data_IF_439777809087
#
_entry.id   IF_439777809087
#
_cell.length_a   1.000
_cell.length_b   1.000
_cell.length_c   1.000
_cell.angle_alpha   90.00
_cell.angle_beta   90.00
_cell.angle_gamma   90.00
#
_symmetry.space_group_name_H-M   'P 1'
#
loop_
_entity.id
_entity.type
_entity.pdbx_description
1 polymer ?
#
# COMPACT_ATOMS: atom_id res chain seq x y z
N UNK A 1 -17.68 48.96 -7.13
CA UNK A 1 -17.46 47.71 -7.39
C UNK A 1 -15.90 47.02 -7.17
N UNK A 2 -16.29 46.54 -5.87
CA UNK A 2 -14.91 46.12 -5.44
C UNK A 2 -13.97 45.08 -6.91
N UNK A 3 -13.06 45.07 -6.73
CA UNK A 3 -12.36 44.04 -8.12
C UNK A 3 -12.18 42.84 -6.86
N UNK A 4 -12.60 42.04 -7.36
CA UNK A 4 -12.75 40.33 -6.37
C UNK A 4 -11.22 39.92 -6.72
N UNK A 5 -10.18 39.87 -6.30
CA UNK A 5 -8.94 39.35 -6.40
C UNK A 5 -9.22 37.79 -6.82
N UNK A 6 -8.97 37.62 -7.98
CA UNK A 6 -8.78 36.64 -8.36
C UNK A 6 -7.82 36.11 -7.69
N UNK A 7 -7.60 34.88 -6.42
CA UNK A 7 -6.83 34.19 -6.33
C UNK A 7 -6.61 33.10 -7.13
N UNK A 8 -4.87 33.75 -7.87
CA UNK A 8 -4.32 32.30 -9.31
C UNK A 8 -3.77 31.60 -8.47
N UNK A 9 -4.75 30.56 -8.14
CA UNK A 9 -3.77 29.21 -7.59
C UNK A 9 -4.66 27.89 -7.42
N UNK A 10 -3.87 27.03 -7.31
CA UNK A 10 -4.64 25.34 -7.00
C UNK A 10 -4.58 24.90 -5.63
N UNK A 11 -5.48 24.71 -4.56
CA UNK A 11 -4.99 24.28 -3.30
C UNK A 11 -4.77 23.17 -3.24
N UNK A 12 -3.94 22.48 -2.40
CA UNK A 12 -3.10 21.75 -1.61
C UNK A 12 -4.22 20.43 -2.06
N UNK A 13 -5.02 20.35 -2.16
CA UNK A 13 -6.09 18.86 -2.73
C UNK A 13 -5.78 18.91 -4.49
N UNK A 14 -5.89 20.29 -4.82
CA UNK A 14 -6.01 20.38 -6.23
C UNK A 14 -4.99 19.98 -7.23
N UNK A 15 -3.16 20.40 -6.20
CA UNK A 15 -2.06 19.95 -6.30
C UNK A 15 -1.66 18.19 -6.15
N UNK A 16 -2.49 17.60 -5.16
CA UNK A 16 -2.29 16.07 -5.41
C UNK A 16 -2.65 15.36 -6.02
N UNK A 17 -4.61 15.74 -6.39
CA UNK A 17 -5.31 15.54 -7.34
C UNK A 17 -4.32 15.44 -9.24
N UNK A 18 -3.54 16.33 -9.05
CA UNK A 18 -2.70 16.21 -10.40
C UNK A 18 -1.93 15.24 -10.65
N UNK A 19 -2.03 14.40 -9.68
CA UNK A 19 -0.63 13.06 -10.10
C UNK A 19 -1.70 12.42 -10.40
N UNK A 20 -2.43 12.40 -10.79
CA UNK A 20 -3.92 11.44 -11.26
C UNK A 20 -4.21 11.44 -12.84
N UNK A 21 -3.70 10.44 -13.32
CA UNK A 21 -3.20 10.51 -15.21
C UNK A 21 -5.01 10.83 -15.47
N UNK A 22 -5.78 11.35 -15.75
CA UNK A 22 -7.12 11.64 -16.07
C UNK A 22 -7.80 10.93 -17.50
N UNK A 23 -7.07 11.05 -18.50
CA UNK A 23 -6.89 10.06 -19.44
C UNK A 23 -7.43 8.61 -19.08
N UNK A 24 -6.26 7.82 -18.32
CA UNK A 24 -6.29 6.70 -17.83
C UNK A 24 -7.84 6.38 -16.78
N UNK A 25 -8.20 7.06 -16.08
CA UNK A 25 -9.18 7.39 -15.33
C UNK A 25 -10.59 7.19 -15.69
N UNK A 26 -10.55 8.09 -17.08
CA UNK A 26 -11.73 8.18 -17.90
C UNK A 26 -12.13 7.20 -18.78
N UNK A 27 -10.58 6.46 -19.41
CA UNK A 27 -10.84 5.00 -20.21
C UNK A 27 -11.44 4.14 -19.23
N UNK A 28 -11.33 4.18 -17.87
CA UNK A 28 -11.51 3.30 -16.93
C UNK A 28 -13.00 3.31 -16.93
N UNK A 29 -13.27 4.87 -16.74
CA UNK A 29 -14.95 4.77 -16.15
C UNK A 29 -15.87 4.51 -17.44
N UNK A 30 -15.29 4.46 -18.59
CA UNK A 30 -16.12 4.11 -19.77
C UNK A 30 -15.67 2.95 -20.11
N UNK A 31 -15.10 2.13 -20.11
CA UNK A 31 -15.10 0.61 -19.77
C UNK A 31 -15.72 -0.01 -18.62
N UNK A 32 -15.86 0.78 -17.50
CA UNK A 32 -16.95 0.31 -16.69
C UNK A 32 -18.32 0.42 -16.65
N UNK A 33 -18.59 1.51 -17.67
CA UNK A 33 -20.08 2.35 -18.01
C UNK A 33 -19.79 3.26 -16.61
N UNK A 34 -19.80 3.24 -15.93
CA UNK A 34 -19.83 3.95 -14.38
C UNK A 34 -20.12 4.97 -14.30
N UNK A 35 -20.59 6.21 -15.33
CA UNK A 35 -21.04 7.41 -15.38
C UNK A 35 -22.37 7.22 -16.64
N UNK A 36 -22.71 5.82 -16.79
CA UNK A 36 -23.99 5.73 -18.22
C UNK A 36 -25.25 5.89 -16.86
N UNK A 37 -25.75 6.99 -17.79
CA UNK A 37 -27.05 7.16 -17.41
C UNK A 37 -26.73 8.62 -16.28
N UNK A 38 -25.70 9.15 -15.62
CA UNK A 38 -25.22 10.10 -15.10
C UNK A 38 -25.65 11.09 -15.40
N UNK A 39 -26.52 11.93 -14.78
CA UNK A 39 -26.67 13.64 -15.22
C UNK A 39 -25.49 14.73 -14.27
N UNK A 40 -25.53 14.28 -13.17
CA UNK A 40 -24.43 15.69 -12.54
C UNK A 40 -23.35 14.77 -11.70
N UNK A 41 -23.72 13.72 -10.99
CA UNK A 41 -22.05 13.44 -9.63
C UNK A 41 -21.68 11.86 -10.18
N UNK A 42 -20.71 12.76 -10.88
CA UNK A 42 -19.69 12.04 -12.09
C UNK A 42 -18.46 10.97 -11.30
N UNK A 43 -18.34 9.98 -11.70
CA UNK A 43 -17.15 9.36 -10.92
C UNK A 43 -16.10 9.85 -10.69
N UNK A 44 -15.37 11.40 -11.03
CA UNK A 44 -14.51 11.80 -10.67
C UNK A 44 -15.33 12.83 -9.51
N UNK A 45 -16.36 13.63 -9.55
CA UNK A 45 -17.05 14.05 -8.10
C UNK A 45 -17.02 13.42 -6.79
N UNK A 46 -17.50 11.62 -7.13
CA UNK A 46 -17.33 10.70 -6.42
C UNK A 46 -15.64 10.30 -5.65
N UNK A 47 -14.55 10.21 -6.45
CA UNK A 47 -13.79 10.27 -6.14
C UNK A 47 -12.91 10.76 -5.74
N UNK A 48 -13.38 12.37 -5.59
CA UNK A 48 -12.66 13.83 -5.30
C UNK A 48 -13.27 13.63 -3.24
N UNK A 49 -14.69 13.48 -3.61
CA UNK A 49 -15.56 13.56 -2.34
C UNK A 49 -14.94 12.41 -1.62
N UNK A 50 -14.80 11.01 -2.24
CA UNK A 50 -14.12 10.10 -0.74
C UNK A 50 -12.96 10.70 -0.83
N UNK A 51 -12.22 11.04 -1.79
CA UNK A 51 -10.72 11.12 -1.22
C UNK A 51 -10.94 12.50 0.38
N UNK A 52 -11.65 12.98 -0.05
CA UNK A 52 -11.64 14.50 1.12
C UNK A 52 -12.06 14.00 1.89
N UNK A 53 -13.12 13.23 2.42
CA UNK A 53 -13.08 12.27 3.59
C UNK A 53 -12.41 11.49 4.30
N UNK A 54 -12.00 10.80 3.16
CA UNK A 54 -10.63 9.77 3.71
C UNK A 54 -9.25 10.27 4.52
N UNK A 55 -9.20 11.59 3.37
CA UNK A 55 -8.27 11.96 4.48
C UNK A 55 -8.08 13.08 5.43
N UNK A 56 -9.28 13.61 5.80
CA UNK A 56 -10.11 13.95 6.73
C UNK A 56 -10.46 13.10 8.19
N UNK A 57 -10.28 11.70 7.60
CA UNK A 57 -10.96 10.64 8.25
C UNK A 57 -12.22 10.88 9.00
N UNK A 58 -13.02 11.35 8.43
CA UNK A 58 -14.20 12.14 8.98
C UNK A 58 -15.44 10.77 9.05
N UNK A 59 -16.63 11.25 10.10
CA UNK A 59 -17.12 10.22 10.90
C UNK A 59 -17.85 9.27 10.14
N UNK A 60 -18.64 10.38 8.95
CA UNK A 60 -20.07 10.04 8.33
C UNK A 60 -20.12 10.64 7.03
N UNK A 61 -21.10 9.90 6.18
CA UNK A 61 -21.11 10.82 4.91
C UNK A 61 -21.67 12.33 4.79
N UNK A 62 -22.12 12.38 5.93
CA UNK A 62 -23.10 13.65 6.00
C UNK A 62 -21.81 15.21 6.45
N UNK A 63 -21.15 14.46 7.34
CA UNK A 63 -20.08 15.30 7.55
C UNK A 63 -19.07 15.67 6.14
N UNK A 64 -18.78 14.46 5.29
CA UNK A 64 -17.86 14.90 4.40
C UNK A 64 -18.82 15.57 3.39
N UNK A 65 -20.00 15.39 3.09
CA UNK A 65 -21.21 16.51 2.51
C UNK A 65 -21.04 18.03 2.77
N UNK A 66 -21.03 17.86 4.51
CA UNK A 66 -20.95 19.17 4.56
C UNK A 66 -19.77 19.91 4.76
N UNK A 67 -18.64 19.15 4.86
CA UNK A 67 -17.00 19.69 4.89
C UNK A 67 -16.89 20.53 3.65
N UNK A 68 -17.48 19.30 2.26
CA UNK A 68 -17.03 19.93 1.14
C UNK A 68 -18.09 21.40 0.85
N UNK A 69 -19.24 21.25 0.92
CA UNK A 69 -20.00 22.42 0.78
C UNK A 69 -19.65 23.65 1.35
N UNK A 70 -18.55 23.60 2.49
CA UNK A 70 -18.33 24.47 2.80
C UNK A 70 -17.02 25.09 2.11
N UNK A 71 -16.02 24.52 0.74
CA UNK A 71 -15.39 24.93 -0.03
C UNK A 71 -16.14 24.88 -1.35
N UNK A 72 -17.16 24.89 -1.30
CA UNK A 72 -18.29 24.99 -2.83
C UNK A 72 -17.41 25.80 -3.99
N UNK A 73 -16.78 26.93 -3.56
CA UNK A 73 -15.90 28.27 -4.59
C UNK A 73 -14.61 27.25 -5.10
N UNK A 74 -14.09 26.73 -4.54
CA UNK A 74 -12.81 25.86 -4.55
C UNK A 74 -13.40 24.27 -5.51
N UNK A 75 -14.50 23.74 -5.64
CA UNK A 75 -15.00 22.69 -6.85
C UNK A 75 -14.37 22.77 -8.17
N UNK A 76 -14.52 24.15 -8.94
CA UNK A 76 -13.80 23.74 -10.08
C UNK A 76 -11.99 23.53 -10.31
N UNK A 77 -11.42 24.10 -9.16
CA UNK A 77 -10.01 24.20 -9.13
C UNK A 77 -9.64 22.47 -8.85
N UNK A 78 -10.35 21.86 -8.49
CA UNK A 78 -10.41 20.12 -7.97
C UNK A 78 -11.49 19.59 -9.20
N UNK A 79 -11.73 20.19 -10.38
CA UNK A 79 -12.21 19.51 -11.45
C UNK A 79 -13.59 19.17 -11.29
N UNK A 80 -14.13 19.10 -10.50
CA UNK A 80 -15.71 18.58 -9.79
C UNK A 80 -16.54 19.40 -10.69
N UNK A 81 -17.63 19.00 -10.66
CA UNK A 81 -19.09 19.54 -11.94
C UNK A 81 -20.05 19.85 -10.61
N UNK A 82 -20.50 18.91 -9.42
CA UNK A 82 -21.21 19.25 -8.32
C UNK A 82 -20.92 18.48 -6.90
N UNK A 83 -21.80 19.02 -5.75
CA UNK A 83 -21.39 18.42 -4.70
C UNK A 83 -22.73 17.43 -4.15
N UNK A 84 -22.21 16.00 -3.48
CA UNK A 84 -23.34 14.97 -3.80
C UNK A 84 -24.40 15.55 -2.40
N UNK A 85 -25.43 15.22 -2.13
CA UNK A 85 -26.23 14.90 -1.11
C UNK A 85 -26.12 13.92 -0.65
N UNK A 86 -26.13 13.42 0.98
CA UNK A 86 -25.54 12.25 2.07
C UNK A 86 -26.38 11.17 1.12
N UNK A 87 -27.64 11.42 0.60
CA UNK A 87 -28.58 9.90 -0.22
C UNK A 87 -27.70 10.12 -1.51
N UNK A 88 -27.12 10.84 -2.27
CA UNK A 88 -26.27 10.60 -3.97
C UNK A 88 -25.67 9.85 -3.32
N UNK A 89 -24.53 10.23 -2.52
CA UNK A 89 -23.07 9.89 -2.22
C UNK A 89 -23.39 7.97 -1.22
N UNK A 90 -24.34 7.86 -0.39
CA UNK A 90 -24.76 6.50 -0.57
C UNK A 90 -25.28 5.58 -1.06
N UNK A 91 -26.14 6.16 -2.29
CA UNK A 91 -26.26 5.41 -3.44
C UNK A 91 -25.11 4.93 -4.58
N UNK A 92 -24.59 6.18 -4.94
CA UNK A 92 -23.26 6.05 -5.38
C UNK A 92 -22.57 5.17 -4.92
N UNK A 93 -21.83 4.83 -3.54
CA UNK A 93 -21.01 4.31 -2.89
C UNK A 93 -21.95 2.61 -2.87
N UNK A 94 -23.12 2.56 -3.10
CA UNK A 94 -23.73 1.07 -3.09
C UNK A 94 -23.53 0.58 -4.56
N UNK A 95 -23.80 1.72 -5.55
CA UNK A 95 -23.82 1.16 -7.11
C UNK A 95 -23.07 1.24 -7.93
N UNK A 96 -22.06 1.96 -7.86
CA UNK A 96 -20.76 2.42 -8.81
C UNK A 96 -19.51 0.92 -8.27
N UNK A 97 -19.31 0.52 -9.00
CA UNK A 97 -18.43 -0.66 -9.18
C UNK A 97 -16.80 -0.23 -8.82
N UNK A 98 -16.20 -1.15 -7.82
CA UNK A 98 -14.92 -0.14 -7.24
C UNK A 98 -13.67 -0.55 -8.13
N UNK A 99 -14.18 -1.46 -9.08
CA UNK A 99 -12.75 -1.70 -10.45
C UNK A 99 -12.18 -0.48 -11.08
N UNK A 100 -13.32 0.82 -10.60
CA UNK A 100 -12.39 2.05 -11.59
C UNK A 100 -11.58 2.45 -10.57
N UNK A 101 -11.96 2.65 -8.86
CA UNK A 101 -11.16 2.96 -8.20
C UNK A 101 -10.28 1.83 -8.08
N UNK A 102 -10.22 0.56 -8.25
CA UNK A 102 -8.86 -0.04 -8.30
C UNK A 102 -8.13 0.19 -9.75
N UNK A 103 -8.67 0.46 -10.79
CA UNK A 103 -7.56 0.60 -12.27
C UNK A 103 -7.08 2.28 -11.76
N UNK A 104 -8.00 3.09 -11.08
CA UNK A 104 -7.27 4.23 -10.80
C UNK A 104 -6.20 4.25 -9.68
N UNK A 105 -6.01 3.24 -9.12
CA UNK A 105 -4.83 2.98 -7.82
C UNK A 105 -3.52 2.65 -8.31
N UNK A 106 -3.85 1.66 -9.62
CA UNK A 106 -2.85 1.14 -10.64
C UNK A 106 -2.26 2.01 -11.48
N UNK A 107 -3.01 3.01 -12.15
CA UNK A 107 -2.63 3.79 -12.93
C UNK A 107 -2.04 4.90 -12.31
N UNK A 108 -2.58 5.74 -11.25
CA UNK A 108 -1.47 6.01 -10.55
C UNK A 108 -0.04 5.84 -9.79
N UNK A 109 -0.13 4.53 -9.52
CA UNK A 109 1.00 3.80 -9.51
C UNK A 109 2.25 3.54 -10.62
N UNK A 110 1.10 3.52 -11.58
CA UNK A 110 2.33 3.32 -13.27
C UNK A 110 2.90 4.13 -13.47
N UNK A 111 2.01 5.52 -13.57
CA UNK A 111 2.39 6.95 -14.02
C UNK A 111 3.32 7.61 -12.97
N UNK A 112 3.58 7.28 -11.55
CA UNK A 112 4.87 7.90 -10.91
C UNK A 112 5.90 6.68 -10.34
N UNK A 113 5.61 5.90 -10.62
CA UNK A 113 6.62 4.47 -10.35
C UNK A 113 7.96 4.96 -10.27
N UNK A 114 8.72 6.57 -11.60
CA UNK A 114 9.51 6.77 -11.63
C UNK A 114 10.03 7.49 -9.69
N UNK A 115 9.18 8.83 -9.34
CA UNK A 115 9.11 9.15 -8.31
C UNK A 115 9.02 8.24 -6.96
N UNK A 116 8.28 6.81 -7.18
CA UNK A 116 8.29 6.10 -5.70
C UNK A 116 9.09 5.54 -5.77
N UNK A 117 9.99 4.87 -6.46
CA UNK A 117 11.61 4.17 -6.90
C UNK A 117 12.73 5.16 -5.98
N UNK A 118 12.74 4.20 -4.54
CA UNK A 118 14.29 5.06 -4.08
C UNK A 118 16.09 4.04 -4.72
N UNK A 119 16.27 5.17 -5.39
CA UNK A 119 17.66 4.52 -6.02
C UNK A 119 18.58 4.31 -5.16
N UNK A 120 18.57 5.24 -4.32
CA UNK A 120 19.57 5.27 -2.95
C UNK A 120 19.98 3.74 -1.91
N UNK A 121 18.79 2.99 -2.21
CA UNK A 121 18.88 1.81 -1.34
C UNK A 121 20.16 1.36 -2.07
N UNK A 122 20.21 0.92 -3.28
CA UNK A 122 20.91 -0.06 -3.60
C UNK A 122 21.68 0.04 -3.54
N UNK A 123 22.95 1.30 -3.01
CA UNK A 123 24.11 1.73 -3.23
C UNK A 123 24.86 0.98 -1.73
N UNK A 124 24.36 0.36 -0.61
CA UNK A 124 24.77 -0.39 -0.03
C UNK A 124 24.63 -1.90 0.03
N UNK A 125 23.69 -2.28 -0.27
CA UNK A 125 23.50 -3.60 -0.79
C UNK A 125 22.33 -4.20 -1.33
N UNK A 126 23.15 -4.85 -2.53
CA UNK A 126 22.68 -5.36 -4.23
C UNK A 126 21.39 -6.10 -3.80
N UNK A 127 21.28 -6.68 -3.12
CA UNK A 127 19.80 -7.37 -2.97
C UNK A 127 19.01 -6.08 -2.66
N UNK A 128 18.79 -5.63 -1.92
CA UNK A 128 17.67 -4.70 -1.21
C UNK A 128 16.66 -4.40 -2.87
N UNK A 129 17.08 -3.36 -3.68
CA UNK A 129 16.42 -3.33 -4.65
C UNK A 129 15.52 -4.71 -5.78
N UNK A 130 15.92 -5.80 -4.68
CA UNK A 130 15.42 -7.13 -5.36
C UNK A 130 14.13 -7.48 -4.78
N UNK A 131 14.27 -6.95 -3.40
CA UNK A 131 12.92 -7.32 -2.04
C UNK A 131 11.73 -7.12 -2.50
N UNK A 132 10.89 -7.92 -3.17
CA UNK A 132 9.45 -7.84 -2.89
C UNK A 132 8.60 -8.52 -1.70
N UNK A 133 7.87 -8.00 -0.74
CA UNK A 133 7.32 -8.13 0.29
C UNK A 133 6.33 -8.72 0.72
N UNK A 134 5.47 -9.54 0.82
CA UNK A 134 4.47 -10.17 0.95
C UNK A 134 3.70 -10.17 2.12
N UNK A 135 2.22 -9.81 2.58
CA UNK A 135 1.98 -9.73 3.49
C UNK A 135 0.61 -9.36 3.75
N UNK A 136 -0.67 -9.65 4.77
CA UNK A 136 -1.83 -9.18 4.33
C UNK A 136 -2.68 -8.15 5.66
N UNK A 137 -3.26 -7.82 5.60
CA UNK A 137 -4.40 -7.60 7.20
C UNK A 137 -5.32 -7.46 7.06
N UNK A 138 -6.05 -7.81 8.09
CA UNK A 138 -7.35 -8.04 8.33
C UNK A 138 -7.85 -6.75 8.93
N UNK A 139 -8.95 -5.98 8.18
CA UNK A 139 -9.86 -5.23 8.53
C UNK A 139 -10.76 -5.63 9.02
N UNK A 140 -11.06 -5.85 10.62
CA UNK A 140 -12.78 -6.24 11.20
C UNK A 140 -13.90 -5.39 10.91
N UNK A 141 -15.03 -5.89 10.62
CA UNK A 141 -16.15 -5.08 10.25
C UNK A 141 -16.93 -5.23 11.55
N UNK A 142 -17.78 -4.21 11.43
CA UNK A 142 -18.71 -4.45 12.87
C UNK A 142 -20.18 -5.81 12.68
N UNK A 143 -20.68 -6.05 13.90
CA UNK A 143 -21.32 -7.82 14.00
C UNK A 143 -22.03 -7.89 12.88
N UNK A 144 -22.54 -6.97 12.32
CA UNK A 144 -23.72 -6.82 11.25
C UNK A 144 -23.40 -7.14 9.45
N UNK A 145 -22.02 -6.83 9.46
CA UNK A 145 -21.22 -6.20 7.99
C UNK A 145 -21.39 -7.92 7.60
N UNK A 146 -20.74 -8.31 6.47
CA UNK A 146 -20.49 -9.14 5.98
C UNK A 146 -20.04 -10.52 6.64
N UNK A 147 -20.70 -10.93 7.31
CA UNK A 147 -20.48 -12.05 8.54
C UNK A 147 -20.22 -13.25 8.20
N UNK A 148 -20.59 -13.34 6.94
CA UNK A 148 -20.24 -14.89 6.35
C UNK A 148 -18.60 -15.07 5.80
N UNK A 149 -18.31 -13.79 5.81
CA UNK A 149 -17.03 -13.41 5.19
C UNK A 149 -15.59 -13.42 6.43
N UNK A 150 -15.86 -13.35 7.94
CA UNK A 150 -15.30 -13.37 9.11
C UNK A 150 -14.92 -14.22 9.51
N UNK A 151 -13.98 -14.62 10.00
CA UNK A 151 -13.52 -15.78 10.86
C UNK A 151 -14.05 -16.05 11.54
N UNK A 152 -13.78 -17.81 12.15
CA UNK A 152 -15.07 -18.17 13.90
C UNK A 152 -14.23 -17.28 14.88
N UNK A 153 -15.29 -17.14 15.79
CA UNK A 153 -14.59 -16.56 17.28
C UNK A 153 -14.85 -17.79 17.81
N UNK A 154 -13.77 -18.01 18.89
CA UNK A 154 -13.90 -19.27 20.22
C UNK A 154 -15.71 -19.46 20.71
N UNK A 155 -16.26 -18.55 20.59
CA UNK A 155 -17.86 -18.86 20.68
C UNK A 155 -18.34 -19.16 19.50
N UNK A 156 -18.32 -19.50 18.30
CA UNK A 156 -18.72 -20.17 17.50
C UNK A 156 -19.38 -19.25 16.60
N UNK A 157 -19.46 -17.34 16.48
CA UNK A 157 -20.17 -16.70 16.47
C UNK A 157 -18.72 -16.25 14.69
N UNK A 158 -19.39 -15.40 14.19
CA UNK A 158 -18.38 -15.07 12.63
C UNK A 158 -18.59 -13.78 13.10
N UNK A 159 -17.25 -12.53 13.02
CA UNK A 159 -17.22 -11.45 12.87
C UNK A 159 -16.91 -11.06 11.41
N UNK A 160 -17.75 -10.24 10.58
CA UNK A 160 -17.44 -10.01 9.31
C UNK A 160 -15.82 -9.24 9.09
N UNK A 161 -15.30 -9.32 8.18
CA UNK A 161 -14.04 -8.91 7.59
C UNK A 161 -13.65 -9.17 6.53
N UNK A 162 -12.70 -8.25 6.52
CA UNK A 162 -12.13 -8.15 4.74
C UNK A 162 -11.01 -7.79 5.15
N UNK A 163 -9.74 -8.92 4.23
CA UNK A 163 -8.63 -9.18 4.40
C UNK A 163 -7.89 -8.11 2.93
N UNK A 164 -6.99 -7.76 2.96
CA UNK A 164 -6.56 -6.63 2.04
C UNK A 164 -4.72 -7.46 1.96
N UNK A 165 -4.77 -8.21 0.95
CA UNK A 165 -3.20 -9.14 0.89
C UNK A 165 -2.63 -7.39 -0.18
N UNK A 166 -1.16 -7.39 0.09
CA UNK A 166 -0.25 -6.48 -0.36
C UNK A 166 0.81 -7.24 -0.86
N UNK A 167 1.82 -7.23 -2.25
CA UNK A 167 2.94 -7.40 -2.99
C UNK A 167 3.14 -6.01 -2.82
N UNK A 168 5.07 -5.61 -1.98
CA UNK A 168 5.10 -3.79 -2.57
C UNK A 168 6.88 -4.48 -2.66
N UNK A 169 7.52 -3.71 -3.74
CA UNK A 169 8.64 -3.33 -3.81
C UNK A 169 9.34 -2.76 -2.75
N UNK A 170 10.17 -3.00 -2.31
CA UNK A 170 11.43 -2.28 -1.29
C UNK A 170 11.23 -1.02 -1.28
N UNK A 171 11.86 -0.71 -1.98
CA UNK A 171 12.37 0.87 -2.71
C UNK A 171 11.10 1.42 -3.14
N UNK A 172 10.37 1.01 -3.08
CA UNK A 172 8.81 1.73 -3.85
C UNK A 172 7.93 2.33 -2.38
N UNK A 173 7.82 1.42 -1.56
CA UNK A 173 7.15 1.01 -0.50
C UNK A 173 5.85 1.91 -0.26
N UNK A 174 5.01 0.94 -1.85
CA UNK A 174 3.43 1.39 -2.35
C UNK A 174 3.23 -0.16 -2.61
N UNK A 175 2.32 -0.37 -2.76
CA UNK A 175 2.10 -1.69 -2.97
C UNK A 175 2.09 -1.79 -4.52
N UNK A 176 2.30 -2.67 -5.49
CA UNK A 176 2.15 -2.87 -6.84
C UNK A 176 0.95 -3.66 -6.92
N UNK A 177 0.98 -4.82 -5.95
CA UNK A 177 0.18 -5.93 -6.30
C UNK A 177 -1.03 -5.39 -4.87
N UNK A 178 -2.12 -5.80 -5.08
CA UNK A 178 -3.31 -5.64 -4.32
C UNK A 178 -4.41 -6.95 -4.88
N UNK A 179 -4.62 -7.91 -3.20
CA UNK A 179 -5.97 -8.02 -3.45
C UNK A 179 -6.65 -7.96 -2.29
N UNK A 180 -8.33 -7.09 -2.81
CA UNK A 180 -9.25 -7.42 -1.28
C UNK A 180 -9.86 -9.16 -1.67
N UNK A 181 -10.71 -9.15 -0.30
CA UNK A 181 -10.49 -10.88 -0.39
C UNK A 181 -11.19 -10.68 1.24
N UNK A 182 -12.24 -11.60 1.15
CA UNK A 182 -13.56 -12.11 2.75
C UNK A 182 -12.26 -12.73 3.74
N UNK A 183 -12.33 -12.09 4.90
CA UNK A 183 -11.50 -12.93 6.31
C UNK A 183 -10.88 -14.23 5.95
N UNK A 184 -11.77 -14.98 5.62
CA UNK A 184 -11.73 -16.25 5.83
C UNK A 184 -10.60 -17.01 4.67
N UNK A 185 -10.97 -15.88 3.92
CA UNK A 185 -10.09 -16.73 2.23
C UNK A 185 -8.72 -17.10 2.97
N UNK A 186 -7.87 -18.34 2.80
CA UNK A 186 -6.63 -18.82 3.03
C UNK A 186 -5.50 -17.78 2.11
N UNK A 187 -4.65 -17.36 3.02
CA UNK A 187 -3.15 -16.52 2.14
C UNK A 187 -2.89 -17.23 0.91
N UNK A 188 -2.77 -18.94 1.15
CA UNK A 188 -1.78 -19.68 -0.20
C UNK A 188 -2.47 -19.37 -1.40
N UNK A 189 -4.26 -18.53 -1.39
CA UNK A 189 -4.76 -18.50 -2.54
C UNK A 189 -4.20 -17.20 -3.29
N UNK A 190 -3.45 -16.16 -2.48
CA UNK A 190 -3.12 -15.14 -2.93
C UNK A 190 -0.92 -15.56 -3.40
N UNK A 191 -0.97 -15.98 -2.74
CA UNK A 191 0.73 -16.32 -3.65
C UNK A 191 0.36 -17.43 -5.21
N UNK A 192 -0.32 -17.24 -5.68
CA UNK A 192 -0.50 -17.96 -7.03
C UNK A 192 -0.20 -16.82 -8.18
N UNK A 193 -0.39 -15.49 -7.76
CA UNK A 193 -0.11 -14.65 -8.36
C UNK A 193 1.47 -14.10 -8.53
N UNK A 194 2.06 -15.01 -7.69
CA UNK A 194 3.64 -14.22 -7.71
C UNK A 194 3.95 -15.75 -8.70
N UNK A 195 3.74 -16.33 -9.65
CA UNK A 195 4.19 -17.19 -9.96
C UNK A 195 4.88 -17.26 -11.18
N UNK A 196 4.53 -15.63 -11.72
CA UNK A 196 5.52 -15.29 -12.99
C UNK A 196 5.90 -13.94 -12.23
N UNK A 197 7.40 -14.03 -11.41
CA UNK A 197 7.96 -13.30 -10.93
C UNK A 197 9.14 -12.56 -11.97
N UNK A 198 9.71 -11.36 -11.74
CA UNK A 198 10.96 -11.06 -12.70
C UNK A 198 12.33 -11.64 -12.13
N UNK A 199 13.15 -12.30 -12.83
CA UNK A 199 14.50 -12.85 -12.82
C UNK A 199 15.32 -11.84 -11.61
N UNK A 200 15.63 -12.83 -10.78
CA UNK A 200 16.20 -12.35 -9.70
C UNK A 200 15.57 -11.32 -8.65
N UNK A 201 14.35 -11.72 -8.63
CA UNK A 201 13.45 -10.98 -7.44
C UNK A 201 13.35 -11.74 -6.44
N UNK A 202 13.42 -11.02 -5.00
CA UNK A 202 13.69 -12.16 -3.84
C UNK A 202 12.13 -11.93 -2.90
N UNK A 203 11.34 -13.21 -3.25
CA UNK A 203 10.04 -12.78 -2.38
C UNK A 203 10.43 -13.15 -0.73
N UNK A 204 9.81 -12.20 -0.30
CA UNK A 204 9.73 -12.00 1.40
C UNK A 204 8.32 -12.43 2.10
N UNK A 205 8.18 -13.21 2.58
CA UNK A 205 6.87 -13.44 3.46
C UNK A 205 6.80 -14.33 4.91
N UNK A 206 5.77 -14.32 5.05
CA UNK A 206 5.82 -15.30 6.65
C UNK A 206 5.26 -16.52 6.08
N UNK A 207 4.90 -17.03 6.80
CA UNK A 207 4.87 -18.83 7.03
C UNK A 207 3.75 -19.13 6.47
N UNK A 208 2.35 -18.29 6.94
CA UNK A 208 1.08 -18.57 6.70
C UNK A 208 1.21 -18.63 4.74
N UNK A 209 1.97 -17.75 4.15
CA UNK A 209 1.60 -18.20 2.70
C UNK A 209 2.47 -19.41 2.18
N UNK A 210 3.06 -20.60 3.29
CA UNK A 210 3.33 -21.63 2.37
C UNK A 210 3.24 -22.39 1.53
N UNK A 211 4.37 -22.72 -0.10
CA UNK A 211 3.11 -23.29 -1.17
C UNK A 211 4.65 -24.20 -1.88
N UNK A 212 4.76 -25.22 -1.59
CA UNK A 212 5.90 -26.07 -1.95
C UNK A 212 6.21 -26.41 -3.77
N UNK A 213 4.91 -26.00 -4.36
CA UNK A 213 4.49 -25.85 -5.23
C UNK A 213 5.40 -25.00 -6.52
N UNK A 214 4.75 -23.76 -5.73
CA UNK A 214 5.60 -22.94 -6.12
C UNK A 214 7.18 -22.54 -5.37
N UNK A 215 7.73 -22.73 -4.86
CA UNK A 215 8.70 -22.46 -4.27
C UNK A 215 9.88 -23.36 -5.29
N UNK A 216 9.36 -24.89 -5.71
CA UNK A 216 9.95 -25.67 -6.87
C UNK A 216 9.86 -24.61 -8.01
N UNK A 217 8.84 -24.21 -8.73
CA UNK A 217 8.82 -23.78 -9.32
C UNK A 217 9.33 -22.00 -9.51
N UNK A 218 9.90 -21.33 -8.44
CA UNK A 218 10.60 -19.82 -8.69
C UNK A 218 12.53 -20.88 -8.82
N UNK A 219 12.57 -21.78 -7.99
CA UNK A 219 13.77 -22.41 -8.26
C UNK A 219 14.21 -22.44 -9.44
N UNK A 220 13.24 -23.19 -10.82
CA UNK A 220 13.69 -22.94 -12.08
C UNK A 220 13.34 -21.58 -12.62
N UNK A 221 12.82 -20.51 -12.11
CA UNK A 221 13.22 -19.52 -13.43
C UNK A 221 13.44 -18.35 -11.91
N UNK A 222 14.41 -18.73 -11.31
CA UNK A 222 15.72 -17.97 -10.74
C UNK A 222 15.08 -16.60 -10.33
N UNK A 223 14.03 -17.27 -9.49
CA UNK A 223 13.35 -16.29 -8.29
C UNK A 223 13.71 -16.77 -7.09
N UNK A 224 14.55 -15.57 -6.49
CA UNK A 224 15.05 -16.75 -4.83
C UNK A 224 13.34 -16.24 -3.65
N UNK A 225 13.48 -17.06 -2.65
CA UNK A 225 12.28 -16.85 -1.44
C UNK A 225 12.52 -16.36 -0.15
N UNK A 226 12.32 -16.08 0.63
CA UNK A 226 12.97 -15.93 1.93
C UNK A 226 11.65 -16.06 3.59
N UNK A 227 11.61 -16.88 3.67
CA UNK A 227 10.55 -17.22 5.07
C UNK A 227 10.63 -17.72 6.03
N UNK A 228 9.95 -17.86 7.35
CA UNK A 228 10.15 -18.59 8.48
C UNK A 228 9.39 -20.11 7.83
N UNK A 229 10.23 -20.83 8.63
CA UNK A 229 9.87 -22.33 8.86
C UNK A 229 8.47 -22.59 9.31
N UNK A 230 7.92 -23.44 8.74
CA UNK A 230 6.38 -23.84 8.94
C UNK A 230 6.42 -24.62 10.37
N UNK A 231 5.85 -24.74 11.14
CA UNK A 231 5.94 -25.78 12.00
C UNK A 231 5.65 -27.27 12.02
N UNK A 232 4.84 -27.63 10.79
CA UNK A 232 3.93 -29.06 10.62
C UNK A 232 4.98 -29.33 9.01
N UNK A 233 6.12 -28.11 9.02
CA UNK A 233 6.63 -28.60 7.69
C UNK A 233 7.51 -30.37 8.19
N UNK A 234 7.96 -31.31 7.00
CA UNK A 234 8.57 -31.85 7.53
C UNK A 234 9.85 -31.67 6.90
N UNK A 235 11.12 -31.91 7.09
CA UNK A 235 12.55 -31.31 7.18
C UNK A 235 13.28 -32.50 7.45
N UNK A 236 13.88 -33.02 6.41
CA UNK A 236 15.25 -33.83 5.94
C UNK A 236 16.60 -33.37 6.02
N UNK A 237 17.13 -32.91 6.98
CA UNK A 237 18.47 -32.14 7.05
C UNK A 237 19.53 -33.00 5.57
N UNK A 238 20.27 -32.18 5.18
CA UNK A 238 21.04 -32.59 4.33
C UNK A 238 22.92 -32.17 4.90
N UNK A 239 23.53 -31.80 4.33
CA UNK A 239 24.81 -30.87 4.56
C UNK A 239 24.32 -29.76 4.96
N UNK A 240 25.76 -29.72 6.04
CA UNK A 240 26.27 -28.60 6.64
C UNK A 240 26.92 -27.62 6.05
N UNK A 241 26.75 -26.11 5.66
CA UNK A 241 27.17 -25.30 5.10
C UNK A 241 28.31 -24.27 6.20
N UNK A 242 29.70 -24.52 6.04
CA UNK A 242 30.73 -23.19 6.98
C UNK A 242 30.16 -22.40 7.21
N UNK A 243 30.05 -21.94 8.34
CA UNK A 243 29.61 -20.23 9.07
C UNK A 243 30.77 -19.68 9.08
N UNK A 244 30.52 -18.32 8.45
CA UNK A 244 31.86 -17.30 8.41
C UNK A 244 31.88 -17.05 9.88
N UNK A 245 32.82 -15.78 10.07
CA UNK A 245 32.77 -15.46 11.36
C UNK A 245 31.82 -14.44 11.26
N UNK A 246 31.17 -13.23 10.46
CA UNK A 246 30.20 -13.03 10.30
C UNK A 246 28.70 -13.23 10.54
N UNK A 247 28.94 -14.30 10.47
CA UNK A 247 27.69 -15.28 10.38
C UNK A 247 27.25 -15.53 12.02
N UNK A 248 28.29 -16.02 12.88
CA UNK A 248 28.42 -16.09 13.91
C UNK A 248 28.06 -14.85 14.82
N UNK A 249 28.89 -13.74 14.74
CA UNK A 249 28.86 -12.31 15.12
C UNK A 249 26.91 -12.04 15.01
N UNK A 250 26.69 -11.96 13.44
CA UNK A 250 25.00 -11.94 13.88
C UNK A 250 24.29 -13.03 14.26
N UNK A 251 25.00 -14.15 14.95
CA UNK A 251 23.88 -14.92 15.75
C UNK A 251 23.62 -16.03 15.04
N UNK A 252 23.79 -16.49 13.62
CA UNK A 252 23.61 -17.64 13.11
C UNK A 252 24.14 -19.03 13.61
N UNK A 253 23.22 -19.81 13.98
CA UNK A 253 23.71 -21.00 14.95
C UNK A 253 23.85 -22.53 13.77
N UNK A 254 23.12 -22.13 12.83
CA UNK A 254 22.70 -23.15 11.97
C UNK A 254 22.74 -22.75 10.07
N UNK A 255 23.64 -23.67 9.16
CA UNK A 255 22.98 -23.36 8.15
C UNK A 255 23.06 -24.75 7.42
N UNK A 256 22.28 -25.23 6.95
CA UNK A 256 22.54 -26.44 6.14
C UNK A 256 21.13 -26.48 4.68
N UNK A 257 21.57 -27.70 4.01
CA UNK A 257 20.73 -27.88 2.71
C UNK A 257 19.52 -28.95 3.96
N UNK A 258 18.46 -28.50 3.13
CA UNK A 258 17.29 -29.49 3.56
C UNK A 258 16.43 -29.98 2.12
N UNK A 259 16.14 -31.07 2.63
CA UNK A 259 14.57 -31.48 2.15
C UNK A 259 12.76 -30.80 2.40
N UNK A 260 12.76 -29.80 2.14
CA UNK A 260 11.13 -29.96 2.71
C UNK A 260 9.81 -30.65 1.98
N UNK A 261 8.79 -30.66 3.02
CA UNK A 261 7.51 -31.46 2.45
C UNK A 261 6.91 -31.32 3.49
N UNK A 262 5.45 -31.79 2.99
CA UNK A 262 4.36 -32.18 3.92
C UNK A 262 4.78 -33.77 4.31
N UNK A 263 4.11 -34.14 5.08
CA UNK A 263 3.98 -35.67 5.26
C UNK A 263 3.10 -36.73 4.39
N UNK A 264 1.83 -36.23 3.69
CA UNK A 264 1.20 -36.43 2.36
C UNK A 264 1.83 -36.03 0.74
N UNK A 265 3.23 -35.74 1.07
CA UNK A 265 3.38 -35.22 -0.40
C UNK A 265 5.03 -35.91 -0.65
N UNK A 266 5.02 -36.76 -1.74
CA UNK A 266 5.68 -37.39 -2.36
C UNK A 266 7.13 -36.80 -2.74
N UNK A 267 6.77 -35.68 -3.09
CA UNK A 267 7.76 -34.91 -4.00
C UNK A 267 8.23 -34.13 -3.06
N UNK A 268 9.66 -33.78 -2.22
CA UNK A 268 10.13 -32.99 -1.46
C UNK A 268 10.95 -31.58 -2.34
N UNK A 269 10.99 -30.48 -2.01
CA UNK A 269 11.53 -29.13 -2.17
C UNK A 269 12.95 -29.02 -1.77
N UNK A 270 14.41 -28.62 -2.57
CA UNK A 270 15.28 -28.43 -2.18
C UNK A 270 15.28 -26.91 -1.49
N UNK A 271 16.02 -26.54 -0.19
CA UNK A 271 15.64 -25.64 0.04
C UNK A 271 17.00 -25.50 1.29
N UNK A 272 17.07 -24.45 2.08
CA UNK A 272 18.73 -24.38 3.17
C UNK A 272 17.35 -23.71 3.89
N UNK A 273 18.09 -24.36 5.08
CA UNK A 273 17.77 -23.62 6.28
C UNK A 273 18.66 -23.21 7.07
N UNK A 274 18.47 -21.66 7.56
CA UNK A 274 19.01 -21.04 8.24
C UNK A 274 18.50 -20.93 10.04
N UNK A 275 19.20 -21.02 10.73
CA UNK A 275 18.70 -20.65 12.46
C UNK A 275 19.60 -19.86 13.00
N UNK A 276 18.98 -18.98 13.35
CA UNK A 276 19.24 -17.19 13.93
C UNK A 276 18.72 -17.83 15.36
N UNK A 277 19.86 -17.59 16.71
CA UNK A 277 19.27 -17.52 17.80
C UNK A 277 19.38 -16.07 18.14
N UNK A 278 18.09 -15.43 18.06
CA UNK A 278 17.77 -14.54 18.62
C UNK A 278 17.32 -14.01 20.87
N UNK A 279 19.11 -13.43 20.85
CA UNK A 279 19.34 -13.23 22.45
C UNK A 279 18.58 -12.36 22.82
N UNK A 280 17.95 -10.96 22.33
CA UNK A 280 17.31 -10.35 23.00
C UNK A 280 15.71 -10.93 23.34
N UNK A 281 15.20 -12.16 22.63
CA UNK A 281 14.17 -12.60 23.18
C UNK A 281 14.34 -14.08 23.51
N UNK A 282 15.31 -14.61 23.40
CA UNK A 282 16.12 -16.35 24.21
C UNK A 282 15.60 -17.27 22.77
N UNK A 283 15.21 -17.11 21.89
CA UNK A 283 14.65 -17.84 20.98
C UNK A 283 15.40 -18.58 19.67
N UNK A 284 15.06 -19.51 18.87
CA UNK A 284 15.60 -19.88 17.85
C UNK A 284 13.92 -19.25 16.93
N UNK A 285 15.04 -19.07 15.89
CA UNK A 285 14.36 -18.67 14.46
C UNK A 285 14.83 -18.72 13.33
N UNK A 286 13.84 -19.91 12.55
CA UNK A 286 14.41 -20.60 11.46
C UNK A 286 13.94 -20.12 10.00
N UNK A 287 15.03 -20.06 9.32
CA UNK A 287 14.45 -19.13 7.81
C UNK A 287 14.72 -20.24 7.12
N UNK A 288 14.46 -20.85 5.55
CA UNK A 288 14.24 -20.99 4.75
C UNK A 288 13.94 -20.53 3.36
N UNK A 289 14.76 -20.85 2.59
CA UNK A 289 14.93 -20.46 1.30
C UNK A 289 15.18 -21.34 0.06
N UNK A 290 15.52 -20.58 -1.09
CA UNK A 290 16.12 -21.34 -2.61
C UNK A 290 17.41 -20.86 -2.96
N UNK A 291 17.71 -19.56 -1.88
CA UNK A 291 18.60 -18.86 -2.62
C UNK A 291 20.32 -19.56 -1.53
N UNK A 292 21.22 -19.98 -2.70
CA UNK A 292 22.55 -20.54 -2.23
C UNK A 292 23.63 -19.74 -2.21
N UNK A 293 23.74 -18.45 -3.00
CA UNK A 293 24.68 -17.28 -2.77
C UNK A 293 24.68 -16.57 -1.90
N UNK A 294 23.68 -16.13 -1.21
CA UNK A 294 23.53 -15.16 -0.12
C UNK A 294 24.46 -15.96 1.11
N UNK A 295 25.01 -14.61 1.96
CA UNK A 295 25.25 -15.42 2.99
C UNK A 295 24.26 -15.69 4.04
N UNK A 296 24.22 -16.46 5.32
CA UNK A 296 23.34 -16.74 6.06
C UNK A 296 23.04 -15.44 7.09
N UNK A 297 23.79 -14.62 7.09
CA UNK A 297 23.47 -13.18 8.00
C UNK A 297 22.68 -12.70 6.75
N UNK A 298 22.97 -12.66 5.43
CA UNK A 298 21.96 -11.38 4.78
C UNK A 298 20.46 -12.00 4.52
N UNK A 299 20.13 -13.25 4.41
CA UNK A 299 18.62 -13.79 4.75
C UNK A 299 18.36 -13.86 6.04
N UNK A 300 18.60 -13.57 7.16
CA UNK A 300 17.94 -13.05 8.61
C UNK A 300 17.59 -11.51 8.13
N UNK A 301 18.56 -10.83 7.81
CA UNK A 301 18.73 -9.53 7.16
C UNK A 301 17.70 -9.12 6.33
N UNK A 302 17.06 -9.89 5.25
CA UNK A 302 16.23 -10.39 4.13
C UNK A 302 14.64 -10.10 4.99
N UNK A 303 14.90 -11.31 5.58
CA UNK A 303 13.57 -11.83 6.29
C UNK A 303 13.17 -10.62 7.49
N UNK A 304 14.35 -9.91 7.99
CA UNK A 304 13.92 -8.37 8.89
C UNK A 304 13.15 -7.40 8.46
N UNK A 305 13.21 -7.54 6.81
CA UNK A 305 12.91 -6.24 6.03
C UNK A 305 11.32 -6.66 6.16
N UNK A 306 10.71 -7.76 6.18
CA UNK A 306 9.21 -8.23 5.97
C UNK A 306 8.76 -7.25 6.75
N UNK A 307 9.06 -6.56 7.91
CA UNK A 307 8.29 -5.57 8.55
C UNK A 307 8.04 -4.53 8.02
N UNK A 308 8.41 -3.94 7.13
CA UNK A 308 8.32 -2.56 6.35
C UNK A 308 6.90 -2.82 5.57
N UNK A 309 6.28 -3.84 5.36
CA UNK A 309 5.27 -4.34 4.96
C UNK A 309 3.90 -4.00 5.53
N UNK A 310 4.09 -4.48 7.28
CA UNK A 310 3.46 -4.33 8.18
C UNK A 310 3.23 -2.44 8.46
N UNK A 311 4.60 -2.03 8.16
CA UNK A 311 4.74 -0.56 8.24
C UNK A 311 3.59 0.30 7.74
N UNK A 312 3.52 -0.71 5.87
CA UNK A 312 2.48 0.36 5.33
C UNK A 312 1.00 -0.04 6.07
N UNK A 313 0.89 -0.81 6.26
CA UNK A 313 -0.93 -1.57 7.19
C UNK A 313 -0.84 -0.42 8.32
N UNK A 314 0.04 -0.21 8.88
CA UNK A 314 -0.04 0.72 10.74
C UNK A 314 -0.18 2.27 9.54
N UNK A 315 0.60 2.26 8.62
CA UNK A 315 0.44 3.74 8.39
C UNK A 315 -0.86 3.63 7.35
N UNK A 316 -1.58 2.75 7.12
CA UNK A 316 -2.79 3.19 6.23
C UNK A 316 -3.84 3.15 7.44
N UNK A 317 -3.58 2.38 8.57
CA UNK A 317 -4.56 2.21 9.60
C UNK A 317 -4.76 3.65 10.18
N UNK A 318 -2.86 4.34 10.37
CA UNK A 318 -3.00 5.05 11.77
C UNK A 318 -3.20 6.81 11.31
N UNK A 319 -2.72 6.90 9.76
CA UNK A 319 -3.07 7.69 9.03
C UNK A 319 -4.06 8.55 8.14
N UNK A 320 -4.84 7.02 7.63
CA UNK A 320 -5.86 7.17 6.90
C UNK A 320 -7.12 6.09 6.83
N UNK A 321 -8.66 6.54 6.98
CA UNK A 321 -9.44 6.16 7.85
C UNK A 321 -9.69 4.93 7.15
N UNK A 322 -9.25 3.60 7.41
CA UNK A 322 -9.51 2.36 6.88
C UNK A 322 -9.97 0.82 8.26
N UNK A 323 -10.09 1.91 9.36
CA UNK A 323 -11.04 1.04 10.46
C UNK A 323 -12.54 1.26 10.69
N UNK A 324 -13.00 2.17 10.14
CA UNK A 324 -14.13 2.52 10.16
C UNK A 324 -15.07 2.73 8.74
N UNK A 325 -16.27 2.17 8.36
CA UNK A 325 -16.97 1.98 7.41
C UNK A 325 -18.14 3.42 7.28
N UNK A 326 -17.78 4.27 6.20
CA UNK A 326 -18.68 5.04 5.82
C UNK A 326 -20.06 4.17 5.24
N UNK A 327 -20.41 3.17 4.72
CA UNK A 327 -21.29 1.81 3.94
C UNK A 327 -21.10 0.66 4.48
N UNK A 328 -21.95 0.09 4.46
CA UNK A 328 -22.38 -1.24 5.18
C UNK A 328 -22.51 -2.40 4.01
N UNK A 329 -22.39 -1.83 2.49
CA UNK A 329 -22.09 -3.07 1.54
C UNK A 329 -21.05 -3.47 1.25
N UNK A 330 -20.75 -4.14 0.42
CA UNK A 330 -19.69 -4.70 -0.07
C UNK A 330 -18.58 -3.51 -1.46
N UNK A 331 -19.46 -3.44 -2.12
CA UNK A 331 -19.14 -2.33 -3.27
C UNK A 331 -18.39 -0.81 -2.01
N UNK A 332 -18.99 -0.26 -0.75
CA UNK A 332 -18.71 1.23 -0.37
C UNK A 332 -17.51 0.54 0.48
N UNK A 333 -17.38 -0.58 0.82
CA UNK A 333 -16.01 -0.87 1.63
C UNK A 333 -14.98 -1.25 0.79
N UNK A 334 -15.23 -1.45 -0.67
CA UNK A 334 -14.18 -1.75 -1.54
C UNK A 334 -13.72 -0.55 -1.95
N UNK A 335 -14.43 -0.11 -2.26
CA UNK A 335 -14.44 1.49 -2.66
C UNK A 335 -13.84 2.46 -1.75
N UNK A 336 -14.23 2.32 -0.29
CA UNK A 336 -13.58 2.89 1.09
C UNK A 336 -11.65 2.72 0.64
N UNK A 337 -12.00 1.58 1.16
CA UNK A 337 -10.13 1.00 1.05
C UNK A 337 -9.52 1.38 -0.47
N UNK A 338 -9.98 0.94 -1.31
CA UNK A 338 -9.14 2.04 -2.21
C UNK A 338 -8.87 3.54 -2.41
N UNK A 339 -9.32 4.55 -1.92
CA UNK A 339 -9.76 5.37 -1.62
C UNK A 339 -8.96 5.62 -0.55
N UNK A 340 -8.70 4.82 0.73
CA UNK A 340 -6.95 4.82 1.54
C UNK A 340 -6.37 4.54 0.42
N UNK A 341 -5.70 3.73 -0.29
CA UNK A 341 -4.88 3.66 -0.76
C UNK A 341 -4.58 4.69 -1.99
N UNK A 342 -5.44 4.99 -2.52
CA UNK A 342 -5.21 6.21 -3.49
C UNK A 342 -4.54 7.66 -2.71
N UNK A 343 -4.93 7.66 -1.71
CA UNK A 343 -4.90 8.74 -0.65
C UNK A 343 -3.34 8.76 -0.19
N UNK A 344 -2.74 7.31 0.41
CA UNK A 344 -1.85 6.93 0.81
C UNK A 344 -0.65 7.07 0.02
N UNK A 345 -1.15 6.74 -1.75
CA UNK A 345 0.20 6.71 -2.60
C UNK A 345 0.20 8.10 -2.82
N UNK A 346 -0.62 8.97 -3.01
CA UNK A 346 -0.95 10.80 -3.43
C UNK A 346 -0.03 11.34 -2.41
N UNK A 347 -0.07 10.30 -1.33
CA UNK A 347 0.80 11.27 0.18
C UNK A 347 2.02 11.03 -0.02
N UNK A 348 2.68 9.84 -0.91
CA UNK A 348 3.63 9.19 -1.03
C UNK A 348 4.77 9.82 -1.71
N UNK A 349 3.74 10.54 -2.85
CA UNK A 349 3.87 10.96 -4.30
C UNK A 349 4.78 12.17 -3.89
N UNK A 350 3.88 12.93 -3.08
CA UNK A 350 4.28 14.18 -2.74
C UNK A 350 5.13 14.61 -1.98
N UNK A 351 5.56 13.54 -0.96
CA UNK A 351 6.60 13.32 0.02
C UNK A 351 7.96 13.13 -0.39
N UNK A 352 7.94 12.09 -1.58
CA UNK A 352 9.24 11.68 -2.15
C UNK A 352 9.12 12.33 -3.44
N UNK A 353 8.56 13.21 -3.76
CA UNK A 353 9.10 14.27 -5.29
C UNK A 353 9.70 15.80 -4.26
N UNK A 354 9.82 15.75 -2.93
CA UNK A 354 10.51 16.63 -2.29
C UNK A 354 11.95 16.03 -1.79
N UNK A 355 13.16 16.25 -3.19
CA UNK A 355 14.01 15.57 -2.73
C UNK A 355 15.26 16.49 -1.60
N UNK A 356 14.66 16.80 -0.90
CA UNK A 356 15.28 17.69 0.59
C UNK A 356 14.89 16.86 1.77
N UNK A 357 15.28 16.29 2.41
CA UNK A 357 15.40 16.07 3.72
C UNK A 357 14.46 14.40 3.47
N UNK A 358 14.67 13.49 5.14
CA UNK A 358 13.38 12.87 5.27
C UNK A 358 12.11 13.10 5.83
N UNK A 359 11.55 13.77 5.38
CA UNK A 359 10.12 14.33 5.98
C UNK A 359 9.36 12.74 7.07
N UNK A 360 9.08 12.67 7.83
CA UNK A 360 8.35 11.62 8.05
C UNK A 360 6.96 11.80 7.75
N UNK A 361 6.19 9.93 7.49
CA UNK A 361 5.40 9.86 6.89
C UNK A 361 3.96 11.07 7.51
N UNK A 362 3.90 10.61 8.84
CA UNK A 362 2.56 11.45 9.65
C UNK A 362 2.62 12.65 9.52
N UNK A 363 3.95 13.19 9.49
CA UNK A 363 4.31 14.63 9.45
C UNK A 363 3.60 15.19 8.25
N UNK A 364 4.07 14.84 6.91
CA UNK A 364 3.44 14.94 5.54
C UNK A 364 1.93 14.64 5.81
N UNK A 365 1.31 13.75 6.31
CA UNK A 365 -0.04 13.21 6.14
C UNK A 365 -0.83 14.68 7.40
N UNK A 366 -0.07 15.01 8.47
CA UNK A 366 -0.46 15.74 9.12
C UNK A 366 -0.81 16.98 8.53
N UNK A 367 0.06 17.97 7.79
CA UNK A 367 0.38 18.96 6.95
C UNK A 367 -0.38 19.23 5.81
N UNK A 368 -0.38 17.87 4.93
CA UNK A 368 -1.59 18.00 3.92
C UNK A 368 -3.11 17.78 4.26
N UNK A 369 -3.21 17.27 5.31
CA UNK A 369 -4.62 17.38 5.69
C UNK A 369 -4.91 18.20 6.40
N UNK A 370 -4.35 19.00 7.34
CA UNK A 370 -4.79 20.33 7.80
C UNK A 370 -4.85 21.38 6.64
N UNK A 371 -4.09 21.92 5.74
CA UNK A 371 -3.78 22.20 4.89
C UNK A 371 -4.55 22.15 3.08
N UNK A 372 -5.33 20.70 3.51
CA UNK A 372 -5.96 20.58 2.34
C UNK A 372 -6.68 21.46 1.18
N UNK A 373 -7.44 22.26 1.66
CA UNK A 373 -8.05 23.29 0.99
C UNK A 373 -7.54 24.37 0.86
N UNK A 374 -6.37 24.58 1.14
CA UNK A 374 -5.55 26.48 1.14
C UNK A 374 -5.00 26.00 0.23
N UNK A 375 -4.76 27.25 -0.41
CA UNK A 375 -4.10 27.80 -1.84
C UNK A 375 -2.73 27.78 -1.43
N UNK A 376 -1.59 26.99 -0.91
CA UNK A 376 -0.34 26.74 -0.69
C UNK A 376 0.58 25.71 -1.52
N UNK A 377 1.65 26.33 -1.84
CA UNK A 377 2.41 24.66 -2.61
C UNK A 377 2.74 23.80 -1.78
N UNK A 378 2.48 22.69 -2.02
CA UNK A 378 3.14 21.37 -1.44
C UNK A 378 4.37 21.54 -1.20
N UNK A 379 5.33 21.59 -2.28
CA UNK A 379 6.65 22.03 -1.34
C UNK A 379 7.01 22.86 -0.44
N UNK A 380 6.61 24.50 -0.56
CA UNK A 380 6.86 25.22 0.65
C UNK A 380 6.27 24.46 1.74
N UNK A 381 5.17 24.03 2.16
CA UNK A 381 4.09 23.33 3.33
C UNK A 381 4.87 22.36 4.09
N UNK A 382 5.82 21.95 2.74
CA UNK A 382 6.30 20.21 3.58
C UNK A 382 7.88 21.23 3.99
N UNK A 383 8.46 21.99 3.25
CA UNK A 383 10.15 22.69 3.74
C UNK A 383 10.11 23.47 4.63
N UNK A 384 8.74 24.40 5.12
CA UNK A 384 9.34 25.79 5.69
C UNK A 384 7.71 25.97 6.20
N UNK A 385 7.30 24.22 7.27
CA UNK A 385 5.73 24.84 7.45
C UNK A 385 4.92 25.48 8.42
N UNK A 386 6.47 26.03 9.19
CA UNK A 386 5.76 27.55 10.14
C UNK A 386 6.33 28.53 9.55
N UNK A 387 7.04 29.21 8.33
CA UNK A 387 7.17 30.24 7.29
C UNK A 387 5.48 30.60 7.12
N UNK A 388 5.02 32.10 7.70
CA UNK A 388 3.73 32.68 7.60
C UNK A 388 3.65 32.93 6.19
N UNK A 389 4.53 33.04 5.49
CA UNK A 389 4.87 33.85 4.42
C UNK A 389 4.03 33.14 2.82
N UNK A 390 4.13 31.15 2.97
CA UNK A 390 3.98 30.33 2.54
C UNK A 390 2.16 30.89 2.12
N UNK A 391 1.68 31.61 3.17
CA UNK A 391 0.07 31.56 3.22
C UNK A 391 -0.51 33.08 2.41
N UNK A 392 0.54 33.57 2.17
CA UNK A 392 0.53 34.94 2.11
C UNK A 392 1.03 35.42 0.39
N UNK A 393 1.26 34.25 -0.16
CA UNK A 393 2.02 34.45 -1.57
C UNK A 393 0.60 34.52 -2.41
N UNK A 394 0.49 36.11 -2.98
CA UNK A 394 0.15 36.36 -3.98
C UNK A 394 0.65 34.75 -5.16
N UNK A 395 -0.55 34.17 -6.00
CA UNK A 395 0.36 32.73 -6.71
C UNK A 395 1.20 32.97 -7.68
N UNK A 396 2.55 33.40 -7.79
CA UNK A 396 3.49 33.30 -9.07
C UNK A 396 3.15 31.74 -9.32
N UNK A 397 3.13 31.56 -10.50
CA UNK A 397 3.72 30.29 -11.31
C UNK A 397 3.40 29.14 -10.63
N UNK A 398 2.71 28.21 -11.39
CA UNK A 398 2.80 26.45 -11.01
C UNK A 398 3.82 25.86 -11.43
N UNK A 399 4.35 26.15 -10.55
CA UNK A 399 6.11 25.37 -10.74
C UNK A 399 5.66 24.06 -10.98
N UNK A 400 5.81 23.52 -11.22
CA UNK A 400 5.80 22.10 -12.09
C UNK A 400 7.12 21.42 -10.49
N UNK A 401 6.44 20.08 -10.05
CA UNK A 401 6.74 19.85 -8.58
C UNK A 401 7.87 18.94 -8.95
N UNK A 402 8.58 18.70 -10.40
CA UNK A 402 9.56 17.71 -11.04
C UNK A 402 10.10 18.18 -12.21
N UNK A 403 9.76 19.59 -12.64
CA UNK A 403 10.70 19.94 -13.84
C UNK A 403 11.79 21.20 -13.57
N UNK A 404 12.58 20.59 -12.20
CA UNK A 404 13.81 21.15 -12.33
C UNK A 404 14.66 20.56 -12.90
N UNK A 405 14.98 20.79 -14.10
CA UNK A 405 16.42 20.86 -14.60
C UNK A 405 17.18 21.52 -13.71
N UNK A 406 18.42 21.06 -12.62
CA UNK A 406 19.51 22.11 -12.58
C UNK A 406 20.56 22.47 -13.44
N UNK A 407 20.71 23.69 -13.59
CA UNK A 407 21.53 24.29 -14.59
C UNK A 407 22.80 23.48 -14.44
#
# INVERSE_FOLDING_TARGET
MGKINKKSGIPVFGQLLSFIPRQDFNRSVQKHQADRYIKRFTSWDHVVTMLFGVIHKVGGLREICSGMAAHDQSLKHLGMTSLPTKSTLSDRNKSRTPKVFEELFFSIYKANRWILSDSSLSKNEKWLSRLFLVDSTTITLFKNIMKACGNPMANGRRKGGVKVHAGMWLNEQVPSLIRISKAAESDKKFMVRFKSMPVNTILVFDKAYVNYSLYSHWGKNKVSFVSRLHKRCVVVRGNLRVLTDQDKEYGIVEDCEVQLGHKAQKNKVSARLIKLYDKEHNRNIEFITNDKKLAAWEIAEIYRQRWQIELLFKRLKQNIKITSFLGDNENAIHIQIWCALIADILMQIARKGIKRGKIAYSVVCGLLKLHLMNYVQIKQLLLTPTDPSIFNQKSREVYDLFNQGDP
#
